data_IF_182994976046
#
_entry.id   IF_182994976046
#
_cell.length_a   1.000
_cell.length_b   1.000
_cell.length_c   1.000
_cell.angle_alpha   90.00
_cell.angle_beta   90.00
_cell.angle_gamma   90.00
#
_symmetry.space_group_name_H-M   'P 1'
#
loop_
_entity.id
_entity.type
_entity.pdbx_description
1 polymer ?
#
# COMPACT_ATOMS: atom_id res chain seq x y z
N UNK A 1 1.87 6.03 5.50
CA UNK A 1 1.47 6.82 4.53
C UNK A 1 -0.33 7.26 4.83
N UNK A 2 -0.72 5.50 5.12
CA UNK A 2 -2.20 5.65 5.69
C UNK A 2 -2.49 6.60 7.11
N UNK A 3 -3.32 7.39 6.70
CA UNK A 3 -3.92 8.53 7.89
C UNK A 3 -5.27 8.31 7.63
N UNK A 4 -5.81 8.92 9.33
CA UNK A 4 -7.31 9.10 9.40
C UNK A 4 -7.85 10.29 8.53
N UNK A 5 -8.67 10.43 7.65
CA UNK A 5 -8.76 11.73 7.12
C UNK A 5 -8.16 11.89 5.50
N UNK A 6 -7.26 11.18 5.19
CA UNK A 6 -7.06 10.73 3.74
C UNK A 6 -8.01 10.89 2.54
N UNK A 7 -7.71 11.84 1.53
CA UNK A 7 -8.51 12.39 0.21
C UNK A 7 -9.63 12.42 0.93
N UNK A 8 -10.16 13.54 2.07
CA UNK A 8 -11.38 13.79 2.66
C UNK A 8 -11.75 15.18 2.14
N UNK A 9 -10.72 16.14 1.69
CA UNK A 9 -10.80 17.23 1.01
C UNK A 9 -10.94 16.81 -0.87
N UNK A 10 -10.60 16.15 -1.20
CA UNK A 10 -10.87 15.37 -2.26
C UNK A 10 -12.34 15.12 -2.84
N UNK A 11 -12.71 14.61 -1.29
CA UNK A 11 -13.99 13.79 -1.40
C UNK A 11 -15.12 14.59 -1.11
N UNK A 12 -15.07 15.33 -0.23
CA UNK A 12 -15.52 16.41 -0.45
C UNK A 12 -15.67 17.79 -1.63
N UNK A 13 -15.02 17.55 -2.24
CA UNK A 13 -15.17 18.63 -3.40
C UNK A 13 -15.35 17.94 -4.75
N UNK A 14 -14.93 16.73 -4.67
CA UNK A 14 -15.44 15.86 -6.16
C UNK A 14 -16.28 14.54 -6.38
N UNK A 15 -17.75 14.92 -7.10
CA UNK A 15 -18.31 13.94 -7.03
C UNK A 15 -17.59 12.54 -8.14
N UNK A 16 -16.57 12.59 -8.42
CA UNK A 16 -15.90 11.44 -9.14
C UNK A 16 -15.91 10.63 -7.69
N UNK A 17 -15.03 11.40 -6.91
CA UNK A 17 -14.31 10.64 -5.64
C UNK A 17 -15.74 10.18 -5.14
N UNK A 18 -16.27 10.78 -4.46
CA UNK A 18 -17.98 9.89 -3.75
C UNK A 18 -18.36 9.03 -4.26
N UNK A 19 -18.19 8.79 -5.74
CA UNK A 19 -18.85 7.65 -6.15
C UNK A 19 -17.61 6.32 -6.21
N UNK A 20 -16.38 6.87 -6.29
CA UNK A 20 -15.05 5.57 -5.96
C UNK A 20 -15.37 5.53 -5.00
N UNK A 21 -15.79 5.94 -3.59
CA UNK A 21 -15.79 5.41 -2.33
C UNK A 21 -16.85 4.62 -2.14
N UNK A 22 -18.18 4.96 -2.55
CA UNK A 22 -19.46 4.49 -2.62
C UNK A 22 -18.84 3.43 -3.19
N UNK A 23 -18.57 2.93 -3.90
CA UNK A 23 -18.42 1.39 -4.70
C UNK A 23 -17.49 0.77 -4.54
N UNK A 24 -16.00 1.25 -3.89
CA UNK A 24 -15.95 0.66 -2.88
C UNK A 24 -16.05 -0.32 -1.81
N UNK A 25 -16.52 0.86 -0.65
CA UNK A 25 -17.71 0.53 0.09
C UNK A 25 -18.28 -0.70 -0.41
N UNK A 26 -19.21 -0.94 -1.36
CA UNK A 26 -20.24 -1.88 -1.86
C UNK A 26 -19.11 -2.98 -2.54
N UNK A 27 -17.45 -3.07 -3.26
CA UNK A 27 -17.33 -4.39 -3.81
C UNK A 27 -16.74 -4.95 -2.69
N UNK A 28 -16.23 -4.17 -1.57
CA UNK A 28 -15.79 -4.71 -0.62
C UNK A 28 -16.22 -5.75 0.74
N UNK A 29 -17.79 -5.33 0.68
CA UNK A 29 -18.41 -5.43 1.64
C UNK A 29 -17.89 -5.26 3.21
N UNK A 30 -17.77 -3.56 2.81
CA UNK A 30 -17.02 -3.13 4.30
C UNK A 30 -17.20 -1.78 4.33
N UNK A 31 -17.38 -0.96 5.25
CA UNK A 31 -17.53 0.56 4.95
C UNK A 31 -15.74 0.97 5.18
N UNK A 32 -15.09 0.79 4.15
CA UNK A 32 -13.89 1.47 4.12
C UNK A 32 -13.96 2.60 4.04
N UNK A 33 -14.61 3.38 3.20
CA UNK A 33 -14.85 4.72 3.28
C UNK A 33 -14.65 5.27 4.89
N UNK A 34 -15.50 4.64 5.59
CA UNK A 34 -15.94 5.28 7.54
C UNK A 34 -14.47 4.78 8.19
N UNK A 35 -13.89 3.83 7.90
CA UNK A 35 -12.53 3.31 8.03
C UNK A 35 -11.47 4.61 7.66
N UNK A 36 -11.37 5.00 6.55
CA UNK A 36 -10.74 6.08 5.80
C UNK A 36 -10.59 7.20 6.71
N UNK A 37 -12.04 7.73 6.64
CA UNK A 37 -12.38 9.18 7.61
C UNK A 37 -12.71 9.80 8.79
N UNK A 38 -12.67 8.46 9.36
CA UNK A 38 -13.56 8.19 11.35
C UNK A 38 -12.11 7.19 11.85
N UNK A 39 -11.90 6.37 11.17
CA UNK A 39 -10.60 5.15 11.73
C UNK A 39 -12.31 4.10 12.46
N UNK A 40 -11.56 3.48 13.71
CA UNK A 40 -10.02 3.79 14.24
C UNK A 40 -8.50 3.29 13.65
N UNK A 41 -7.83 3.68 14.20
CA UNK A 41 -6.56 3.97 13.81
C UNK A 41 -6.04 2.57 13.42
N UNK A 42 -6.26 1.84 14.51
CA UNK A 42 -6.10 0.30 14.41
C UNK A 42 -6.76 -0.86 13.37
N UNK A 43 -8.19 -0.54 12.89
CA UNK A 43 -8.66 -0.55 12.11
C UNK A 43 -8.18 -0.59 10.54
N UNK A 44 -7.69 0.93 10.49
CA UNK A 44 -7.12 1.38 9.12
C UNK A 44 -5.59 0.59 9.09
N UNK A 45 -4.97 0.86 10.00
CA UNK A 45 -3.68 -0.06 10.33
C UNK A 45 -3.94 -1.48 9.95
N UNK A 46 -4.96 -2.54 9.92
CA UNK A 46 -4.44 -3.76 9.52
C UNK A 46 -4.84 -3.85 7.89
N UNK A 47 -3.71 -4.42 7.76
CA UNK A 47 -2.73 -4.76 6.32
C UNK A 47 -3.95 -4.65 5.02
N UNK A 48 -5.26 -5.90 5.47
CA UNK A 48 -6.26 -6.10 4.58
C UNK A 48 -7.00 -4.59 4.63
N UNK A 49 -6.73 -4.09 5.49
CA UNK A 49 -7.82 -2.45 4.97
C UNK A 49 -6.97 -1.58 4.34
N UNK A 50 -5.70 -1.08 4.73
CA UNK A 50 -4.40 -0.41 4.71
C UNK A 50 -4.30 -0.52 2.95
N UNK A 51 -4.04 -1.93 2.78
CA UNK A 51 -4.00 -1.75 1.12
C UNK A 51 -4.81 -1.43 0.23
N UNK A 52 -6.25 -1.85 0.25
CA UNK A 52 -7.12 -1.29 -0.32
C UNK A 52 -7.40 0.12 -0.05
N UNK A 53 -7.79 0.60 1.43
CA UNK A 53 -7.54 2.04 1.41
C UNK A 53 -6.77 3.17 0.69
N UNK A 54 -5.52 2.95 1.01
CA UNK A 54 -3.92 3.76 0.24
C UNK A 54 -4.15 3.40 -1.39
N UNK A 55 -4.60 2.26 -2.03
CA UNK A 55 -5.25 2.36 -3.35
C UNK A 55 -6.36 3.17 -3.72
N UNK A 56 -7.66 2.94 -3.26
CA UNK A 56 -8.60 3.63 -3.44
C UNK A 56 -8.33 5.54 -3.24
N UNK A 57 -7.76 5.85 -2.53
CA UNK A 57 -6.79 6.75 -2.39
C UNK A 57 -6.46 7.60 -3.21
N UNK A 58 -5.72 6.69 -3.93
CA UNK A 58 -4.50 6.39 -4.95
C UNK A 58 -5.22 6.94 -5.94
N UNK A 59 -6.23 6.36 -6.78
CA UNK A 59 -6.62 6.27 -7.87
C UNK A 59 -8.23 7.16 -7.21
N UNK A 60 -8.52 7.51 -7.03
CA UNK A 60 -9.72 8.49 -6.58
C UNK A 60 -8.88 10.21 -7.16
N UNK A 61 -7.64 10.19 -6.65
CA UNK A 61 -6.63 11.72 -6.51
C UNK A 61 -6.49 11.38 -8.32
N UNK A 62 -5.93 10.33 -8.73
CA UNK A 62 -5.68 10.07 -10.12
C UNK A 62 -6.86 10.49 -11.19
N UNK A 63 -8.11 9.34 -10.79
CA UNK A 63 -9.14 10.23 -11.39
C UNK A 63 -9.52 11.58 -11.98
N UNK A 64 -9.41 12.68 -10.53
CA UNK A 64 -9.49 13.88 -10.51
C UNK A 64 -8.78 14.60 -11.10
N UNK A 65 -7.28 14.13 -11.29
CA UNK A 65 -6.10 14.96 -11.60
C UNK A 65 -6.59 14.57 -13.59
N UNK A 66 -6.75 13.45 -13.87
CA UNK A 66 -7.44 13.18 -15.17
C UNK A 66 -8.54 13.94 -15.77
N UNK A 67 -9.32 14.04 -14.99
CA UNK A 67 -10.96 14.66 -15.36
C UNK A 67 -10.93 15.59 -15.47
N UNK A 68 -10.35 16.76 -14.09
CA UNK A 68 -10.25 17.82 -13.57
C UNK A 68 -9.01 18.52 -14.13
N UNK A 69 -8.17 17.68 -14.10
CA UNK A 69 -6.75 18.87 -14.49
C UNK A 69 -6.09 18.05 -16.04
N UNK A 70 -6.34 17.46 -16.85
CA UNK A 70 -6.19 17.14 -18.25
C UNK A 70 -4.83 15.91 -17.95
N UNK A 71 -4.71 15.24 -16.86
CA UNK A 71 -3.65 14.59 -16.81
C UNK A 71 -3.69 13.23 -18.40
N UNK A 72 -2.81 13.83 -18.92
CA UNK A 72 -2.33 12.59 -20.14
C UNK A 72 -1.77 11.53 -19.63
N UNK A 73 -1.99 10.06 -19.77
CA UNK A 73 -0.64 8.94 -19.60
C UNK A 73 -0.11 8.64 -20.98
N UNK A 74 -0.73 9.35 -22.52
CA UNK A 74 -0.33 8.77 -23.63
C UNK A 74 1.25 9.05 -24.06
N UNK A 75 1.96 9.78 -23.30
CA UNK A 75 2.94 9.95 -23.16
C UNK A 75 4.39 9.47 -22.16
N UNK A 76 3.80 8.79 -21.50
CA UNK A 76 4.17 7.75 -20.32
C UNK A 76 4.68 6.54 -21.20
N UNK A 77 6.22 5.95 -20.90
CA UNK A 77 6.32 4.76 -21.52
C UNK A 77 6.19 3.82 -20.46
N UNK A 78 6.59 4.19 -19.07
CA UNK A 78 6.57 3.32 -18.03
C UNK A 78 5.36 3.55 -17.31
N UNK A 79 5.11 2.63 -16.40
CA UNK A 79 4.20 2.73 -14.91
C UNK A 79 5.28 1.86 -13.75
N UNK A 80 5.60 2.37 -12.59
CA UNK A 80 6.04 1.80 -11.64
C UNK A 80 5.46 1.76 -10.45
N UNK A 81 5.39 1.25 -9.36
CA UNK A 81 5.22 1.36 -8.26
C UNK A 81 5.72 0.72 -7.14
N UNK A 82 5.95 1.28 -5.73
CA UNK A 82 6.18 0.34 -4.64
C UNK A 82 5.59 -0.24 -3.83
N UNK A 83 5.35 -2.19 -4.11
CA UNK A 83 4.49 -2.82 -2.90
C UNK A 83 2.93 -2.43 -3.82
N UNK A 84 1.79 -2.21 -3.00
CA UNK A 84 0.61 -2.05 -3.64
C UNK A 84 0.86 -0.92 -4.64
N UNK A 85 1.61 -0.38 -4.90
CA UNK A 85 1.70 0.88 -5.60
C UNK A 85 1.96 0.22 -6.81
N UNK A 86 2.26 -0.71 -7.45
CA UNK A 86 2.25 -1.83 -8.66
C UNK A 86 0.92 -2.27 -8.89
N UNK A 87 -0.15 -2.29 -8.11
CA UNK A 87 -1.32 -2.42 -8.77
C UNK A 87 -2.13 -1.11 -9.01
N UNK A 88 -1.78 -0.01 -8.33
CA UNK A 88 -2.46 1.33 -8.76
C UNK A 88 -1.65 1.23 -9.78
N UNK A 89 -0.27 1.57 -10.18
CA UNK A 89 0.08 1.49 -11.50
C UNK A 89 -0.48 0.76 -12.86
N UNK A 90 -0.51 -0.41 -12.66
CA UNK A 90 -1.59 -1.39 -13.21
C UNK A 90 -2.79 -0.87 -13.51
N UNK A 91 -3.61 -0.68 -12.47
CA UNK A 91 -5.23 0.03 -12.76
C UNK A 91 -5.26 1.38 -13.65
N UNK A 92 -4.20 2.36 -12.90
CA UNK A 92 -3.95 3.52 -13.69
C UNK A 92 -3.95 3.72 -15.13
N UNK A 93 -3.18 2.42 -15.44
CA UNK A 93 -2.63 2.25 -17.03
C UNK A 93 -4.17 1.28 -17.75
N UNK A 94 -4.89 0.71 -16.98
CA UNK A 94 -6.12 0.11 -17.43
C UNK A 94 -5.32 -1.50 -17.65
N UNK A 95 -4.56 -1.90 -16.92
CA UNK A 95 -4.29 -3.28 -17.53
C UNK A 95 -5.18 -4.16 -16.44
N UNK A 96 -5.32 -3.49 -15.05
CA UNK A 96 -6.43 -3.96 -13.86
C UNK A 96 -7.67 -3.39 -14.24
N UNK A 97 -8.58 -3.37 -13.49
CA UNK A 97 -10.01 -2.94 -13.57
C UNK A 97 -9.28 -2.70 -12.08
N UNK A 98 -10.75 -1.29 -11.38
CA UNK A 98 -11.20 -0.87 -10.57
C UNK A 98 -11.01 -2.11 -9.29
N UNK A 99 -12.24 -2.64 -9.93
CA UNK A 99 -13.01 -3.62 -8.69
C UNK A 99 -12.21 -4.53 -7.91
N UNK A 100 -11.66 -6.02 -9.40
CA UNK A 100 -10.85 -6.63 -9.21
C UNK A 100 -9.60 -6.21 -7.94
N UNK A 101 -8.44 -4.69 -8.50
CA UNK A 101 -7.85 -4.42 -7.97
C UNK A 101 -8.16 -4.35 -6.63
N UNK A 102 -9.16 -3.84 -5.82
CA UNK A 102 -9.41 -4.01 -4.46
C UNK A 102 -9.68 -5.34 -4.01
N UNK A 103 -10.52 -5.87 -4.75
CA UNK A 103 -10.46 -7.35 -3.88
C UNK A 103 -9.05 -8.36 -3.69
N UNK A 104 -8.08 -7.79 -4.99
CA UNK A 104 -6.96 -8.33 -5.09
C UNK A 104 -5.92 -8.06 -3.81
N UNK A 105 -6.26 -6.81 -3.39
CA UNK A 105 -5.50 -5.99 -2.29
C UNK A 105 -6.09 -5.87 -1.09
N UNK A 106 -7.53 -6.73 -0.37
CA UNK A 106 -7.61 -6.67 0.01
C UNK A 106 -7.46 -8.14 0.63
N UNK A 107 -7.49 -9.06 -0.49
CA UNK A 107 -7.08 -10.60 0.06
C UNK A 107 -5.05 -10.73 0.23
N UNK A 108 -4.87 -9.95 -0.62
CA UNK A 108 -3.34 -9.71 -0.71
C UNK A 108 -2.80 -9.08 0.80
N UNK A 109 -3.49 -8.01 1.96
CA UNK A 109 -3.12 -7.88 3.20
C UNK A 109 -3.77 -8.57 3.75
N UNK A 110 -4.67 -9.41 3.79
CA UNK A 110 -5.03 -10.35 4.79
C UNK A 110 -4.26 -11.34 4.65
N UNK A 111 -3.48 -12.07 3.51
CA UNK A 111 -2.34 -13.03 3.50
C UNK A 111 -1.42 -12.71 4.64
N UNK A 112 -0.90 -11.54 4.42
CA UNK A 112 0.17 -10.68 4.41
C UNK A 112 -0.23 -10.73 5.89
N UNK A 113 -1.04 -10.84 6.48
CA UNK A 113 -1.09 -10.71 7.74
C UNK A 113 -1.50 -12.20 8.77
N UNK A 114 -1.63 -13.42 7.66
CA UNK A 114 -1.86 -14.54 8.10
C UNK A 114 -0.31 -14.99 7.98
N UNK A 115 0.13 -14.12 7.17
CA UNK A 115 1.54 -14.79 6.89
C UNK A 115 2.59 -15.13 8.37
N UNK A 116 2.36 -13.91 8.90
CA UNK A 116 3.53 -14.04 10.60
C UNK A 116 2.23 -13.67 11.60
N UNK A 117 2.04 -14.36 12.26
CA UNK A 117 1.44 -14.09 13.88
C UNK A 117 1.87 -12.73 13.99
N UNK A 118 0.56 -11.90 14.54
CA UNK A 118 0.73 -10.88 15.76
C UNK A 118 2.22 -11.06 16.31
N UNK A 119 3.09 -10.26 16.62
CA UNK A 119 4.53 -10.13 17.69
C UNK A 119 5.21 -11.17 17.61
N UNK A 120 4.71 -12.29 16.57
CA UNK A 120 6.11 -12.88 16.32
C UNK A 120 7.33 -12.57 15.44
N UNK A 121 6.59 -11.69 14.15
CA UNK A 121 8.22 -11.32 13.13
C UNK A 121 7.81 -9.40 13.50
N UNK A 122 9.34 -8.82 12.80
CA UNK A 122 9.03 -7.53 12.75
C UNK A 122 9.68 -7.09 11.48
N UNK A 123 9.79 -5.70 10.83
CA UNK A 123 10.61 -5.77 9.94
C UNK A 123 11.01 -4.35 10.26
N UNK A 124 12.27 -3.87 10.12
CA UNK A 124 13.19 -2.89 10.36
C UNK A 124 14.03 -1.95 9.42
N UNK A 125 13.75 -1.46 8.54
CA UNK A 125 13.85 -0.22 7.94
C UNK A 125 15.71 0.19 8.21
N UNK A 126 16.76 -0.21 7.68
CA UNK A 126 18.21 0.35 7.80
C UNK A 126 18.19 1.45 6.93
N UNK A 127 18.93 2.25 7.47
CA UNK A 127 19.02 3.78 6.54
C UNK A 127 20.96 3.89 6.58
N UNK A 128 21.04 4.67 5.34
CA UNK A 128 22.36 4.72 5.11
C UNK A 128 23.28 3.85 5.13
N UNK A 129 22.94 2.45 4.88
CA UNK A 129 23.99 1.30 4.52
C UNK A 129 23.62 0.72 3.68
N UNK A 130 24.49 0.32 2.73
CA UNK A 130 24.51 -0.20 1.15
C UNK A 130 23.81 -1.87 1.84
N UNK A 131 23.38 -2.15 0.99
CA UNK A 131 22.45 -3.67 0.98
C UNK A 131 23.71 -5.08 0.77
N UNK A 132 25.04 -4.61 0.43
CA UNK A 132 26.06 -5.54 0.41
C UNK A 132 26.59 -5.33 1.26
N UNK A 133 26.94 -4.57 2.51
CA UNK A 133 27.35 -4.34 3.93
C UNK A 133 26.06 -5.01 4.98
N UNK A 134 24.97 -5.10 4.84
CA UNK A 134 24.46 -5.82 5.49
C UNK A 134 23.60 -7.55 5.50
N UNK A 135 24.41 -8.07 4.11
CA UNK A 135 24.01 -8.97 3.38
C UNK A 135 25.44 -9.91 4.22
N UNK A 136 26.31 -9.00 4.19
CA UNK A 136 27.54 -9.21 5.10
C UNK A 136 27.56 -9.78 6.39
N UNK A 137 27.30 -8.32 7.17
CA UNK A 137 26.44 -8.44 8.55
C UNK A 137 25.54 -9.95 8.70
N UNK A 138 24.29 -10.09 7.88
CA UNK A 138 23.38 -11.21 8.71
C UNK A 138 24.42 -12.33 8.33
N UNK A 139 24.79 -12.33 7.38
CA UNK A 139 25.78 -13.67 6.65
C UNK A 139 26.51 -14.04 8.20
N UNK A 140 28.19 -12.58 8.57
CA UNK A 140 28.75 -13.17 9.24
C UNK A 140 28.55 -13.63 10.81
N UNK A 141 27.23 -13.01 10.97
CA UNK A 141 27.36 -13.09 12.38
C UNK A 141 25.72 -13.99 12.29
N UNK A 142 25.32 -15.00 11.50
CA UNK A 142 24.60 -15.62 10.92
C UNK A 142 22.90 -15.38 12.01
N UNK A 143 22.53 -14.05 11.58
CA UNK A 143 21.70 -13.88 12.43
C UNK A 143 20.15 -14.31 11.35
N UNK A 144 19.29 -14.39 12.42
CA UNK A 144 17.79 -15.15 11.95
C UNK A 144 17.28 -14.01 10.96
N UNK A 145 17.56 -13.34 10.33
CA UNK A 145 16.90 -12.25 9.35
C UNK A 145 17.17 -12.35 7.82
N UNK A 146 15.84 -11.66 7.03
CA UNK A 146 16.32 -11.71 5.73
C UNK A 146 15.93 -10.25 5.25
N UNK A 147 16.69 -10.37 3.99
CA UNK A 147 16.35 -9.01 3.44
C UNK A 147 14.95 -9.11 2.90
N UNK A 148 14.39 -8.24 3.00
CA UNK A 148 12.98 -8.04 2.46
C UNK A 148 12.32 -7.32 1.63
N UNK A 149 13.20 -6.03 1.26
CA UNK A 149 13.06 -4.75 0.40
C UNK A 149 14.34 -4.37 0.43
N UNK A 150 14.81 -3.74 -1.10
CA UNK A 150 15.97 -2.92 -1.44
C UNK A 150 15.48 -1.93 -2.05
N UNK A 151 15.09 -0.69 -1.43
CA UNK A 151 14.21 0.02 -1.47
C UNK A 151 14.74 1.67 -2.23
N UNK A 152 16.09 1.61 -2.16
CA UNK A 152 17.22 2.33 -2.48
C UNK A 152 18.53 2.05 -2.35
N UNK A 153 19.40 3.02 -2.50
CA UNK A 153 20.88 3.04 -2.09
C UNK A 153 20.89 3.44 -0.43
N UNK A 154 20.12 4.24 -0.10
CA UNK A 154 20.38 4.19 1.03
C UNK A 154 19.18 3.38 1.85
N UNK A 155 18.03 2.54 1.59
CA UNK A 155 17.41 2.31 2.33
C UNK A 155 16.71 0.45 2.16
N UNK A 156 17.46 -0.30 3.28
CA UNK A 156 17.16 -1.86 3.33
C UNK A 156 16.32 -2.27 3.97
N UNK A 157 14.87 -2.57 3.97
CA UNK A 157 14.34 -3.55 4.86
C UNK A 157 14.76 -5.31 5.18
N UNK A 158 14.85 -5.12 6.69
CA UNK A 158 14.93 -6.53 6.78
C UNK A 158 13.92 -7.28 7.83
N UNK A 159 13.57 -8.40 7.43
CA UNK A 159 12.67 -8.93 7.92
C UNK A 159 13.66 -9.80 9.10
N UNK A 160 12.39 -9.82 10.54
CA UNK A 160 13.47 -11.23 11.58
C UNK A 160 12.31 -11.05 12.34
N UNK A 161 12.59 -12.26 12.77
CA UNK A 161 11.43 -13.32 13.77
C UNK A 161 11.67 -12.56 15.43
N UNK A 162 10.74 -12.23 16.05
CA UNK A 162 11.07 -11.83 17.53
C UNK A 162 11.03 -12.56 18.80
N UNK A 163 11.40 -13.57 17.98
CA UNK A 163 11.23 -14.78 19.05
C UNK A 163 12.81 -14.99 19.34
N UNK A 164 13.92 -14.33 18.34
CA UNK A 164 15.36 -14.69 18.21
C UNK A 164 15.90 -13.04 18.67
N UNK A 165 15.10 -12.53 19.18
CA UNK A 165 15.75 -10.98 19.58
C UNK A 165 15.77 -11.25 21.30
#
# INVERSE_FOLDING_TARGET
>A
SQMIGMAKDFFDKFEIVKSLFKDADSILELPISKIIFEGPNEQLNLTENTQPAIFLTSYAIFNVAKKEFGLNLDQAQFAAGHSLGEYSALCCFGALNFQDTLKILKKRGKFMQEAVPPNEGAMLAILGTKLKVIEEIINNKNFKCFIANDNSPQQVVVSLSLIHI
#
